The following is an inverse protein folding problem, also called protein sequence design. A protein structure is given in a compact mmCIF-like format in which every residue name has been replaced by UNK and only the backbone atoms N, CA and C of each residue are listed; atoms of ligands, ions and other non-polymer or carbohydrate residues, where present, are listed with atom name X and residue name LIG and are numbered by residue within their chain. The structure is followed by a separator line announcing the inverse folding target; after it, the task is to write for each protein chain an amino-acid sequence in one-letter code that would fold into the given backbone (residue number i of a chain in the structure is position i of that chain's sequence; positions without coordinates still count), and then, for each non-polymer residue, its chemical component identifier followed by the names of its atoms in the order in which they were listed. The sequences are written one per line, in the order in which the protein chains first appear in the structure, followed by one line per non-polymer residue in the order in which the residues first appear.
data_IF_585022787682
#
_entry.id   IF_585022787682
#
_cell.length_a   1.000
_cell.length_b   1.000
_cell.length_c   1.000
_cell.angle_alpha   90.00
_cell.angle_beta   90.00
_cell.angle_gamma   90.00
#
_symmetry.space_group_name_H-M   'P 1'
#
loop_
_entity.id
_entity.type
_entity.pdbx_description
1 polymer ?
#
# COMPACT_ATOMS: atom_id res chain seq x y z
N UNK A 1 -9.46 3.76 2.74
CA UNK A 1 -7.82 4.35 3.28
C UNK A 1 -6.98 4.71 1.65
N UNK A 2 -6.78 5.63 1.72
CA UNK A 2 -6.23 6.45 0.50
C UNK A 2 -4.93 6.14 0.53
N UNK A 3 -4.00 5.75 -0.03
CA UNK A 3 -2.80 5.92 -0.15
C UNK A 3 -2.20 6.76 -0.61
N UNK A 4 -1.32 7.76 0.62
CA UNK A 4 -0.72 8.22 0.45
C UNK A 4 0.78 7.91 -0.29
N UNK A 5 1.06 8.03 -1.77
CA UNK A 5 2.46 7.82 -2.06
C UNK A 5 3.61 8.75 -1.54
N UNK A 6 4.17 8.89 -0.79
CA UNK A 6 5.14 9.79 -0.27
C UNK A 6 5.89 10.47 -1.36
N UNK A 7 6.68 11.65 -1.02
CA UNK A 7 7.79 12.83 -2.06
C UNK A 7 8.57 11.81 -2.45
N UNK A 8 8.60 12.10 -3.78
CA UNK A 8 9.54 11.96 -4.72
C UNK A 8 10.69 12.63 -3.98
N UNK A 9 12.03 11.62 -4.39
CA UNK A 9 13.62 11.98 -4.06
C UNK A 9 13.72 12.47 -5.75
N UNK A 10 14.53 13.66 -5.61
CA UNK A 10 15.21 13.76 -6.68
C UNK A 10 16.50 14.08 -7.07
N UNK A 11 16.78 12.76 -8.13
CA UNK A 11 17.90 12.54 -8.47
C UNK A 11 18.56 13.87 -9.80
N UNK A 12 19.97 14.69 -9.02
CA UNK A 12 19.88 15.87 -9.90
C UNK A 12 20.88 15.78 -10.98
N UNK A 13 20.15 15.57 -12.33
CA UNK A 13 20.81 15.47 -13.91
C UNK A 13 20.99 16.69 -14.25
N UNK A 14 21.74 16.95 -14.82
CA UNK A 14 22.00 18.09 -15.32
C UNK A 14 22.09 18.21 -16.37
N UNK A 15 20.98 18.20 -16.90
CA UNK A 15 20.54 18.71 -18.68
C UNK A 15 19.58 18.61 -19.22
N UNK A 16 18.47 19.30 -18.30
CA UNK A 16 17.04 19.19 -18.62
C UNK A 16 16.25 20.68 -18.22
N UNK A 17 17.04 21.32 -19.01
CA UNK A 17 16.49 23.18 -19.07
C UNK A 17 15.34 23.85 -20.49
N UNK A 18 15.18 22.67 -20.97
CA UNK A 18 13.69 23.10 -22.19
C UNK A 18 12.44 22.41 -22.15
N UNK A 19 12.65 21.70 -20.52
CA UNK A 19 11.27 21.61 -20.53
C UNK A 19 10.94 21.73 -19.00
N UNK A 20 11.43 22.46 -18.34
CA UNK A 20 11.27 22.51 -17.01
C UNK A 20 10.39 23.53 -16.73
N UNK A 21 9.68 24.51 -17.91
CA UNK A 21 8.52 25.29 -17.33
C UNK A 21 7.13 24.60 -17.85
N UNK A 22 6.92 22.97 -18.84
CA UNK A 22 6.17 22.41 -18.88
C UNK A 22 6.14 21.30 -17.92
N UNK A 23 6.86 20.91 -17.19
CA UNK A 23 6.98 20.31 -15.63
C UNK A 23 6.22 20.99 -14.95
N UNK A 24 6.94 22.46 -14.53
CA UNK A 24 6.53 23.30 -13.83
C UNK A 24 5.07 23.46 -13.47
N UNK A 25 4.42 23.56 -15.18
CA UNK A 25 2.86 23.80 -15.41
C UNK A 25 1.82 22.72 -14.94
N UNK A 26 2.38 21.68 -15.22
CA UNK A 26 2.20 20.28 -14.82
C UNK A 26 1.92 20.38 -13.42
N UNK A 27 3.24 20.16 -12.74
CA UNK A 27 3.17 20.12 -11.15
C UNK A 27 2.32 21.37 -10.73
N UNK A 28 2.02 22.75 -11.06
CA UNK A 28 1.03 23.47 -10.58
C UNK A 28 0.17 23.12 -10.93
N UNK A 29 -0.62 22.31 -11.43
CA UNK A 29 -1.53 22.09 -11.90
C UNK A 29 -2.54 21.03 -10.63
N UNK A 30 -1.76 20.31 -9.76
CA UNK A 30 -2.04 19.38 -8.68
C UNK A 30 -2.67 20.28 -7.23
N UNK A 31 -3.87 20.83 -7.67
CA UNK A 31 -4.51 21.22 -6.50
C UNK A 31 -4.98 19.52 -5.73
N UNK A 32 -4.52 20.85 -3.90
CA UNK A 32 -4.84 19.94 -3.26
C UNK A 32 -6.02 18.47 -3.55
N UNK A 33 -5.84 17.32 -4.02
CA UNK A 33 -7.11 17.04 -4.25
C UNK A 33 -7.92 16.63 -2.75
N UNK A 34 -8.97 17.46 -2.32
CA UNK A 34 -10.29 18.07 -1.64
C UNK A 34 -10.98 16.57 -1.90
N UNK A 35 -11.34 16.20 -0.79
CA UNK A 35 -12.14 14.91 -0.93
C UNK A 35 -13.28 15.44 -1.57
N UNK A 36 -13.98 14.96 -2.16
CA UNK A 36 -15.97 15.36 -2.33
C UNK A 36 -16.68 15.04 -1.07
N UNK A 37 -17.71 16.04 -0.99
CA UNK A 37 -19.16 15.77 -0.14
C UNK A 37 -19.45 14.39 -0.41
N UNK A 38 -19.71 13.79 0.95
CA UNK A 38 -20.14 12.43 0.99
C UNK A 38 -21.61 12.46 0.80
N UNK A 39 -22.06 11.69 0.75
CA UNK A 39 -23.92 11.77 0.70
C UNK A 39 -24.41 10.24 0.89
N UNK A 40 -25.33 10.03 1.80
CA UNK A 40 -25.80 8.89 1.96
C UNK A 40 -27.10 8.46 0.69
N UNK A 41 -26.29 6.82 0.44
CA UNK A 41 -26.94 6.43 -0.37
C UNK A 41 -28.29 6.57 -0.54
N UNK A 42 -29.09 6.86 -1.56
CA UNK A 42 -30.81 5.94 -1.53
C UNK A 42 -30.83 4.61 -1.87
N UNK A 43 -32.11 4.65 -0.81
CA UNK A 43 -32.51 2.36 -1.38
C UNK A 43 -33.43 2.86 -2.42
N UNK A 44 -33.41 2.08 -3.89
CA UNK A 44 -34.63 1.68 -4.58
C UNK A 44 -35.99 1.03 -3.77
N UNK A 45 -37.06 1.70 -3.98
CA UNK A 45 -37.96 1.15 -3.60
C UNK A 45 -38.38 -0.67 -4.84
N UNK A 46 -37.76 -0.84 -5.82
CA UNK A 46 -37.57 -2.19 -6.04
C UNK A 46 -36.66 -3.60 -5.24
N UNK A 47 -35.61 -2.86 -4.41
CA UNK A 47 -34.84 -3.51 -3.75
C UNK A 47 -34.55 -4.29 -2.50
N UNK A 48 -36.06 -4.46 -2.42
CA UNK A 48 -36.75 -4.92 -1.19
C UNK A 48 -36.50 -4.12 -0.03
N UNK A 49 -37.21 -5.03 1.09
CA UNK A 49 -36.66 -4.76 2.35
C UNK A 49 -34.80 -5.65 2.57
N UNK A 50 -33.81 -4.17 2.88
CA UNK A 50 -32.59 -4.38 3.30
C UNK A 50 -32.39 -4.60 4.74
N UNK A 51 -31.96 -5.61 5.23
CA UNK A 51 -31.15 -5.54 6.62
C UNK A 51 -30.57 -4.24 7.33
N UNK A 52 -31.21 -4.40 8.42
CA UNK A 52 -30.58 -2.89 9.45
C UNK A 52 -29.11 -3.11 9.72
N UNK A 53 -28.40 -3.11 8.89
CA UNK A 53 -26.67 -3.14 9.02
C UNK A 53 -26.12 -1.58 8.82
N UNK A 54 -25.10 -1.83 9.82
CA UNK A 54 -24.46 0.12 10.18
C UNK A 54 -22.64 -0.83 9.71
N UNK A 55 -22.43 0.37 9.06
CA UNK A 55 -20.92 -0.21 8.75
C UNK A 55 -20.06 1.50 9.37
N UNK A 56 -19.16 1.07 9.71
CA UNK A 56 -17.88 2.34 10.43
C UNK A 56 -17.61 2.66 8.95
N UNK A 57 -17.73 4.06 8.23
CA UNK A 57 -17.56 4.93 7.56
C UNK A 57 -15.67 5.83 7.68
N UNK A 58 -14.88 5.71 7.17
CA UNK A 58 -14.07 6.17 7.37
C UNK A 58 -13.65 7.72 7.08
N UNK A 59 -14.81 7.87 5.98
CA UNK A 59 -15.39 9.01 5.42
C UNK A 59 -15.44 9.63 6.57
N UNK A 60 -16.94 9.64 6.67
CA UNK A 60 -17.20 10.47 7.60
C UNK A 60 -16.93 9.74 9.32
N UNK A 61 -16.20 9.42 9.70
CA UNK A 61 -15.34 8.58 10.71
C UNK A 61 -16.86 8.27 11.74
N UNK A 62 -17.89 7.79 11.59
CA UNK A 62 -18.81 7.41 12.31
C UNK A 62 -19.59 6.17 11.38
N UNK A 63 -21.07 5.47 12.15
CA UNK A 63 -21.43 4.20 11.96
C UNK A 63 -22.60 4.26 11.15
N UNK A 64 -22.48 4.53 9.59
CA UNK A 64 -23.82 4.77 8.96
C UNK A 64 -23.92 3.45 8.22
N UNK A 65 -25.81 3.59 7.63
CA UNK A 65 -26.28 2.44 7.32
C UNK A 65 -26.02 2.30 6.30
N UNK A 66 -25.41 0.86 5.91
CA UNK A 66 -25.24 0.48 4.58
C UNK A 66 -26.46 -0.15 3.88
N UNK A 67 -26.37 0.85 2.91
CA UNK A 67 -27.35 0.70 1.35
C UNK A 67 -26.29 0.11 0.01
N UNK A 68 -26.26 -0.79 -0.33
CA UNK A 68 -25.78 -1.21 -1.70
C UNK A 68 -25.94 0.00 -3.10
N UNK A 69 -25.09 -0.06 -3.62
CA UNK A 69 -25.87 0.52 -4.86
C UNK A 69 -27.16 -0.07 -5.63
N UNK A 70 -26.49 -1.78 -5.92
CA UNK A 70 -27.09 -2.55 -6.42
C UNK A 70 -28.05 -3.69 -6.27
N UNK A 71 -29.29 -3.15 -5.48
CA UNK A 71 -30.08 -3.81 -4.46
C UNK A 71 -29.23 -4.92 -3.46
N UNK A 72 -29.24 -5.57 -3.29
CA UNK A 72 -28.63 -7.14 -2.74
C UNK A 72 -26.85 -7.31 -3.08
N UNK A 73 -26.71 -6.77 -4.28
CA UNK A 73 -25.57 -7.14 -4.61
C UNK A 73 -24.56 -5.99 -4.36
N UNK A 74 -23.40 -6.43 -3.50
CA UNK A 74 -22.27 -5.90 -2.88
C UNK A 74 -21.36 -6.13 -4.00
N UNK A 75 -20.55 -5.18 -4.02
CA UNK A 75 -19.37 -4.73 -5.16
C UNK A 75 -18.72 -4.11 -3.78
N UNK A 76 -17.04 -5.39 -3.56
CA UNK A 76 -16.57 -4.66 -2.74
C UNK A 76 -14.86 -4.99 -2.76
N UNK A 77 -14.48 -4.06 -3.35
CA UNK A 77 -12.47 -4.29 -3.13
C UNK A 77 -11.85 -3.75 -1.76
N UNK A 78 -10.71 -4.99 -1.71
CA UNK A 78 -10.07 -4.53 -0.80
C UNK A 78 -8.75 -4.29 -1.66
N UNK A 79 -7.55 -3.70 -0.98
CA UNK A 79 -6.03 -3.60 -1.20
C UNK A 79 -5.06 -4.91 -0.86
N UNK A 80 -4.84 -5.66 -1.86
CA UNK A 80 -4.08 -6.83 -1.28
C UNK A 80 -2.83 -6.30 -1.26
N UNK A 81 -1.56 -7.66 -1.20
CA UNK A 81 -0.13 -7.60 -0.24
C UNK A 81 0.76 -6.60 -1.83
N UNK A 82 1.43 -6.21 -1.24
CA UNK A 82 2.53 -6.10 -2.05
C UNK A 82 3.67 -7.35 -1.82
N UNK A 83 3.58 -7.99 -3.09
CA UNK A 83 4.52 -9.63 -2.81
C UNK A 83 6.10 -9.46 -2.88
N UNK A 84 7.14 -8.50 -2.05
CA UNK A 84 8.11 -8.67 -1.79
C UNK A 84 8.49 -9.51 -0.89
N UNK A 85 8.01 -10.03 0.50
CA UNK A 85 8.67 -11.33 1.46
C UNK A 85 7.17 -11.48 1.72
N UNK A 86 7.45 -12.77 2.74
CA UNK A 86 6.59 -13.51 3.18
C UNK A 86 5.43 -13.24 4.04
N UNK A 87 4.39 -13.82 4.15
CA UNK A 87 3.31 -13.11 4.39
C UNK A 87 3.75 -13.19 5.98
N UNK A 88 3.32 -12.21 6.64
CA UNK A 88 3.26 -11.89 8.30
C UNK A 88 1.84 -12.20 8.87
N UNK A 89 1.85 -12.10 10.40
CA UNK A 89 0.81 -11.70 10.72
C UNK A 89 -0.52 -10.98 10.86
N UNK A 90 0.45 -10.16 10.56
CA UNK A 90 -0.53 -8.63 10.14
C UNK A 90 -1.50 -8.62 8.72
N UNK A 91 -0.71 -9.38 8.20
CA UNK A 91 -1.64 -9.85 6.81
C UNK A 91 -2.81 -10.75 6.80
N UNK A 92 -2.50 -11.78 7.52
CA UNK A 92 -3.31 -12.97 7.72
C UNK A 92 -4.51 -12.35 9.04
N UNK A 93 -4.51 -10.89 10.19
CA UNK A 93 -5.12 -11.42 10.74
C UNK A 93 -6.58 -9.87 9.58
N UNK A 94 -5.89 -9.20 8.48
CA UNK A 94 -6.79 -8.54 7.94
C UNK A 94 -7.54 -9.34 7.10
N UNK A 95 -6.94 -10.44 6.42
CA UNK A 95 -7.75 -11.59 5.39
C UNK A 95 -8.72 -12.30 6.41
N UNK A 96 -7.91 -12.95 7.07
CA UNK A 96 -9.20 -13.75 7.64
C UNK A 96 -10.61 -12.54 8.55
N UNK A 97 -9.92 -11.63 8.62
CA UNK A 97 -11.12 -10.57 9.29
C UNK A 97 -12.15 -10.52 7.90
N UNK A 98 -11.44 -9.57 6.87
CA UNK A 98 -12.50 -9.40 5.62
C UNK A 98 -13.03 -11.13 5.40
N UNK A 99 -12.59 -12.14 5.60
CA UNK A 99 -13.55 -13.33 4.72
C UNK A 99 -14.80 -13.41 5.92
N UNK A 100 -14.53 -13.30 7.32
CA UNK A 100 -15.73 -13.31 8.26
C UNK A 100 -16.47 -12.40 8.15
N UNK A 101 -16.36 -11.06 7.41
CA UNK A 101 -17.15 -10.46 7.32
C UNK A 101 -18.15 -10.69 5.74
N UNK A 102 -17.48 -11.29 4.54
CA UNK A 102 -18.17 -11.74 3.81
C UNK A 102 -18.67 -12.63 3.47
N UNK A 103 -18.56 -13.65 5.03
CA UNK A 103 -19.47 -14.91 5.02
C UNK A 103 -20.56 -14.18 5.90
N UNK A 104 -20.53 -13.66 6.59
CA UNK A 104 -22.22 -12.89 7.74
C UNK A 104 -22.53 -12.15 6.51
N UNK A 105 -22.31 -11.54 5.57
CA UNK A 105 -22.46 -10.94 4.59
C UNK A 105 -23.47 -11.88 3.81
N UNK A 106 -23.29 -12.83 3.05
CA UNK A 106 -23.53 -14.00 2.42
C UNK A 106 -24.45 -15.03 2.45
N UNK A 107 -24.07 -15.08 4.19
CA UNK A 107 -24.34 -16.57 4.81
C UNK A 107 -26.06 -16.08 5.14
N UNK A 108 -25.21 -14.89 6.46
CA UNK A 108 -26.71 -14.72 7.25
C UNK A 108 -27.39 -13.50 6.68
N UNK A 109 -26.43 -12.65 6.20
CA UNK A 109 -28.18 -11.44 5.21
C UNK A 109 -28.12 -11.56 4.01
N UNK A 110 -28.14 -12.98 3.66
CA UNK A 110 -28.09 -13.42 2.12
C UNK A 110 -27.80 -11.99 0.87
N UNK A 111 -26.53 -11.62 1.06
CA UNK A 111 -26.33 -10.93 -0.05
C UNK A 111 -25.50 -11.58 -1.20
N UNK A 112 -25.62 -11.19 -2.36
CA UNK A 112 -24.80 -11.34 -3.37
C UNK A 112 -23.27 -10.39 -3.49
N UNK A 113 -22.15 -11.08 -3.12
CA UNK A 113 -20.91 -10.30 -2.73
C UNK A 113 -20.08 -10.59 -4.31
N UNK A 114 -19.75 -9.63 -4.84
CA UNK A 114 -18.52 -9.73 -5.91
C UNK A 114 -17.58 -8.98 -5.10
N UNK A 115 -16.09 -9.96 -4.55
CA UNK A 115 -15.14 -9.46 -3.79
C UNK A 115 -13.81 -9.66 -4.39
N UNK A 116 -13.23 -8.44 -4.98
CA UNK A 116 -11.70 -8.53 -5.78
C UNK A 116 -10.94 -8.20 -4.75
N UNK A 117 -10.17 -8.73 -4.82
CA UNK A 117 -8.50 -7.89 -3.86
C UNK A 117 -7.32 -8.54 -5.20
N UNK A 118 -6.49 -7.24 -5.14
CA UNK A 118 -5.65 -6.77 -5.94
C UNK A 118 -4.21 -7.49 -5.28
N UNK A 119 -3.34 -8.01 -6.36
CA UNK A 119 -2.07 -8.68 -5.98
C UNK A 119 -0.58 -6.96 -6.76
N UNK A 120 -0.23 -6.27 -5.69
CA UNK A 120 0.69 -5.40 -6.41
C UNK A 120 2.45 -6.00 -6.76
N UNK A 121 2.27 -6.80 -7.65
CA UNK A 121 3.49 -7.59 -8.23
C UNK A 121 4.43 -6.63 -9.20
N UNK A 122 4.46 -5.34 -9.03
CA UNK A 122 4.94 -4.46 -9.08
C UNK A 122 5.55 -3.59 -8.16
N UNK A 123 6.27 -3.10 -7.80
CA UNK A 123 6.72 -1.99 -6.41
C UNK A 123 8.16 -2.24 -6.36
N UNK A 124 8.21 -0.60 -5.93
CA UNK A 124 9.77 -0.19 -5.36
C UNK A 124 10.69 -1.42 -4.20
N UNK A 125 9.92 -1.65 -3.79
CA UNK A 125 9.94 -2.84 -2.38
C UNK A 125 10.32 -4.14 -3.22
N UNK A 126 9.61 -4.55 -4.11
CA UNK A 126 9.91 -5.54 -5.00
C UNK A 126 11.49 -5.63 -5.60
N UNK A 127 11.56 -4.66 -6.13
CA UNK A 127 12.66 -4.13 -7.03
C UNK A 127 13.82 -4.27 -6.26
N UNK A 128 13.68 -3.81 -5.06
CA UNK A 128 14.81 -3.47 -4.10
C UNK A 128 15.22 -4.77 -3.37
N UNK A 129 14.18 -5.62 -3.20
CA UNK A 129 14.14 -7.06 -2.70
C UNK A 129 15.08 -7.91 -3.75
N UNK A 130 14.09 -7.91 -4.71
CA UNK A 130 15.23 -8.74 -5.57
C UNK A 130 16.53 -8.67 -5.86
N UNK A 131 16.91 -7.32 -5.86
CA UNK A 131 18.53 -6.98 -6.31
C UNK A 131 19.13 -7.57 -5.32
N UNK A 132 18.78 -7.12 -3.98
CA UNK A 132 18.99 -7.59 -2.40
C UNK A 132 19.69 -9.30 -2.83
N UNK A 133 18.37 -10.10 -3.33
CA UNK A 133 18.69 -11.82 -3.26
C UNK A 133 19.41 -11.78 -3.77
N UNK A 134 19.43 -11.19 -5.27
CA UNK A 134 20.32 -11.34 -6.52
C UNK A 134 21.94 -11.56 -6.17
N UNK A 135 22.11 -10.29 -5.37
CA UNK A 135 23.48 -9.73 -4.81
C UNK A 135 24.08 -10.81 -3.75
N UNK A 136 23.12 -11.34 -3.08
CA UNK A 136 23.28 -12.11 -1.63
C UNK A 136 23.95 -12.82 -2.60
N UNK A 137 22.75 -13.93 -3.22
CA UNK A 137 23.20 -15.58 -4.03
C UNK A 137 24.45 -15.41 -4.83
N UNK A 138 24.91 -14.19 -5.18
CA UNK A 138 26.13 -14.00 -6.15
C UNK A 138 27.46 -13.83 -5.20
N UNK A 139 27.03 -13.57 -3.60
CA UNK A 139 28.17 -13.76 -2.96
C UNK A 139 28.42 -14.73 -2.37
N UNK A 140 27.19 -15.73 -2.23
CA UNK A 140 27.45 -17.22 -1.43
C UNK A 140 27.74 -18.25 -2.57
N UNK A 141 27.53 -17.53 -4.01
CA UNK A 141 28.46 -18.90 -5.08
C UNK A 141 29.87 -18.51 -5.09
N UNK A 142 30.38 -17.19 -5.10
CA UNK A 142 31.79 -17.18 -4.64
C UNK A 142 32.57 -17.83 -3.83
N UNK A 143 31.74 -18.30 -2.58
CA UNK A 143 32.18 -19.25 -1.76
C UNK A 143 33.34 -18.36 -0.80
N UNK A 144 33.73 -17.34 -0.33
CA UNK A 144 34.52 -16.51 0.39
C UNK A 144 34.98 -16.73 1.53
N UNK A 145 36.20 -16.75 1.47
CA UNK A 145 37.04 -17.13 2.88
C UNK A 145 36.46 -16.12 4.14
N UNK A 146 36.36 -17.00 5.42
CA UNK A 146 35.99 -16.26 6.35
C UNK A 146 36.67 -14.89 6.93
N UNK A 147 37.43 -14.77 6.43
CA UNK A 147 38.38 -13.17 6.73
C UNK A 147 37.84 -12.13 6.06
N UNK A 148 37.62 -12.31 4.62
CA UNK A 148 37.11 -11.63 3.77
C UNK A 148 35.39 -11.76 4.05
N UNK A 149 35.05 -12.52 4.69
CA UNK A 149 33.21 -12.09 4.75
C UNK A 149 33.27 -11.02 6.12
N UNK A 150 34.52 -11.21 7.19
CA UNK A 150 34.46 -10.31 8.33
C UNK A 150 35.09 -9.07 7.46
N UNK A 151 35.64 -9.17 6.55
CA UNK A 151 36.53 -7.95 6.69
C UNK A 151 35.64 -6.70 5.85
N UNK A 152 34.11 -7.71 4.61
CA UNK A 152 33.21 -6.85 3.99
C UNK A 152 32.41 -6.83 5.14
N UNK A 153 31.67 -7.19 6.06
CA UNK A 153 30.75 -6.91 6.64
C UNK A 153 31.13 -5.46 7.86
N UNK A 154 32.54 -5.75 7.86
CA UNK A 154 32.95 -4.18 8.69
C UNK A 154 32.82 -3.31 7.73
N UNK A 155 33.14 -3.54 6.58
CA UNK A 155 33.19 -1.81 5.61
C UNK A 155 31.86 -1.55 5.29
N UNK A 156 30.62 -2.78 5.27
CA UNK A 156 29.84 -2.43 5.50
C UNK A 156 28.99 -2.04 6.75
N UNK A 157 28.79 -2.39 7.93
CA UNK A 157 28.81 -1.51 8.87
C UNK A 157 28.78 0.21 8.95
N UNK A 158 30.67 -0.20 8.73
CA UNK A 158 31.24 1.55 8.33
C UNK A 158 30.43 2.23 7.66
N UNK A 159 29.80 1.86 6.18
CA UNK A 159 29.26 2.75 5.42
C UNK A 159 27.33 2.78 5.82
N UNK A 160 27.26 1.95 6.87
CA UNK A 160 25.66 2.43 7.33
C UNK A 160 25.87 3.60 8.73
N UNK A 161 27.29 3.41 9.52
CA UNK A 161 27.46 3.91 10.58
C UNK A 161 27.91 5.51 9.62
N UNK A 162 28.73 5.69 9.15
CA UNK A 162 28.63 7.23 8.03
C UNK A 162 27.54 7.89 7.72
N UNK A 163 25.95 6.85 6.96
CA UNK A 163 25.02 7.11 6.23
C UNK A 163 24.16 7.83 7.72
N UNK A 164 24.20 6.93 9.10
CA UNK A 164 23.58 7.43 10.24
C UNK A 164 23.48 8.84 10.69
N UNK A 165 25.09 8.84 10.38
CA UNK A 165 25.63 10.38 11.26
C UNK A 165 25.06 11.97 9.92
N UNK A 166 24.88 11.27 9.04
CA UNK A 166 24.37 12.43 8.13
C UNK A 166 23.10 12.81 7.69
N UNK A 167 22.70 11.57 8.10
CA UNK A 167 21.37 11.52 7.92
C UNK A 167 20.29 12.92 9.22
N UNK A 168 19.67 13.68 8.36
CA UNK A 168 18.54 14.35 9.10
C UNK A 168 17.50 13.95 9.24
N UNK A 169 16.63 13.36 9.00
CA UNK A 169 15.17 13.11 9.34
C UNK A 169 15.50 12.44 10.70
N UNK A 170 14.73 12.33 11.42
CA UNK A 170 14.79 11.84 12.48
C UNK A 170 13.90 10.48 12.56
N UNK A 171 13.03 9.94 11.61
CA UNK A 171 12.37 8.92 11.75
C UNK A 171 13.17 7.80 10.63
N UNK A 172 13.94 8.06 10.21
CA UNK A 172 14.83 7.25 9.53
C UNK A 172 16.08 7.23 9.75
N UNK A 173 16.30 7.48 11.13
CA UNK A 173 17.76 7.51 11.68
C UNK A 173 17.77 6.14 12.53
N UNK A 174 15.95 5.64 12.75
CA UNK A 174 16.18 4.02 13.64
C UNK A 174 15.85 2.94 12.54
N UNK A 175 15.74 3.32 11.26
CA UNK A 175 16.11 1.92 10.35
C UNK A 175 17.25 1.57 9.48
#
# INVERSE_FOLDING_TARGET
MLCHLGRGHFFNTPNLRPYQSLLLSYYRKMEKRTQPKWFTPVQNAQDGQLPNLYLYNSLTSRKDLFIPQDGRHVKWYTCGPTVYDVSHLGHARTYVAFDVIRRVLVDYFNFKVTYVLNITDIDDKIIKRARQNHLISDYQLKDPDLATVVGDIAKGIQKIKSKIQFETDLDKKHT
#
